data_IF_253426019564
#
_entry.id   IF_253426019564
#
_cell.length_a   1.000
_cell.length_b   1.000
_cell.length_c   1.000
_cell.angle_alpha   90.00
_cell.angle_beta   90.00
_cell.angle_gamma   90.00
#
_symmetry.space_group_name_H-M   'P 1'
#
loop_
_entity.id
_entity.type
_entity.pdbx_description
1 polymer ?
#
# COMPACT_ATOMS: atom_id res chain seq x y z
N UNK A 1 7.37 26.31 41.73
CA UNK A 1 6.54 26.84 40.38
C UNK A 1 7.67 28.18 39.80
N UNK A 2 8.03 29.00 39.00
CA UNK A 2 7.50 28.65 37.18
C UNK A 2 8.54 28.27 36.36
N UNK A 3 8.72 27.82 35.51
CA UNK A 3 8.87 27.89 33.70
C UNK A 3 10.16 28.40 33.24
N UNK A 4 10.45 28.32 31.92
CA UNK A 4 10.12 28.04 30.49
C UNK A 4 10.90 27.25 29.89
N UNK A 5 10.97 26.18 29.16
CA UNK A 5 10.70 26.41 27.51
C UNK A 5 11.43 26.80 26.58
N UNK A 6 11.88 26.10 25.25
CA UNK A 6 12.62 26.43 24.13
C UNK A 6 13.99 26.26 23.86
N UNK A 7 14.28 25.06 23.13
CA UNK A 7 14.64 25.25 22.48
C UNK A 7 14.85 23.73 21.28
N UNK A 8 13.62 23.76 20.51
CA UNK A 8 12.91 22.67 19.56
C UNK A 8 12.58 23.52 18.23
N UNK A 9 13.25 24.23 18.13
CA UNK A 9 12.36 24.99 16.69
C UNK A 9 13.37 25.86 15.72
N UNK A 10 14.71 25.02 15.07
CA UNK A 10 15.06 25.37 13.99
C UNK A 10 15.45 24.09 13.03
N UNK A 11 15.36 22.79 13.22
CA UNK A 11 15.38 21.34 12.24
C UNK A 11 14.34 21.35 11.30
N UNK A 12 12.95 22.12 11.06
CA UNK A 12 12.02 21.87 10.25
C UNK A 12 12.02 22.84 9.25
N UNK A 13 12.61 24.13 9.16
CA UNK A 13 12.62 24.69 8.36
C UNK A 13 13.93 24.63 6.90
N UNK A 14 14.47 23.45 7.24
CA UNK A 14 15.42 23.35 6.10
C UNK A 14 15.29 22.31 5.06
N UNK A 15 14.07 21.59 5.68
CA UNK A 15 13.86 20.29 4.86
C UNK A 15 12.63 20.36 3.74
N UNK A 16 12.11 21.96 3.35
CA UNK A 16 11.14 22.47 2.39
C UNK A 16 11.74 22.67 1.24
N UNK A 17 12.78 23.16 1.46
CA UNK A 17 13.78 23.42 -0.10
C UNK A 17 14.48 22.20 -0.58
N UNK A 18 14.17 21.12 0.45
CA UNK A 18 14.59 19.25 -0.52
C UNK A 18 13.65 19.04 -1.64
N UNK A 19 12.35 19.32 -1.47
CA UNK A 19 11.23 19.30 -2.12
C UNK A 19 11.39 19.59 -3.62
N UNK A 20 11.83 20.87 -3.86
CA UNK A 20 11.76 21.10 -5.48
C UNK A 20 12.61 20.23 -5.84
N UNK A 21 13.79 19.52 -5.65
CA UNK A 21 14.54 18.47 -6.43
C UNK A 21 13.97 17.41 -6.76
N UNK A 22 12.79 17.13 -5.51
CA UNK A 22 12.03 15.63 -6.01
C UNK A 22 11.17 15.52 -7.17
N UNK A 23 11.08 16.75 -7.33
CA UNK A 23 9.58 16.91 -8.42
C UNK A 23 10.03 17.00 -9.97
N UNK A 24 11.58 16.54 -10.14
CA UNK A 24 12.13 16.22 -11.13
C UNK A 24 12.01 14.72 -11.86
N UNK A 25 12.17 13.91 -10.54
CA UNK A 25 12.12 12.61 -11.02
C UNK A 25 10.57 11.42 -11.16
N UNK A 26 9.92 12.54 -11.07
CA UNK A 26 8.65 11.54 -10.89
C UNK A 26 7.81 11.33 -12.85
N UNK A 27 8.56 11.48 -13.61
CA UNK A 27 7.81 11.30 -15.10
C UNK A 27 8.22 9.76 -15.12
N UNK A 28 6.89 9.18 -15.25
CA UNK A 28 6.84 7.64 -15.63
C UNK A 28 7.05 6.54 -14.53
N UNK A 29 6.52 6.82 -13.38
CA UNK A 29 5.83 5.79 -12.43
C UNK A 29 4.60 6.13 -12.23
N UNK A 30 3.85 5.30 -12.17
CA UNK A 30 2.30 4.83 -12.13
C UNK A 30 2.09 5.18 -10.51
N UNK A 31 1.02 5.83 -10.01
CA UNK A 31 1.26 6.39 -8.93
C UNK A 31 0.13 5.63 -8.07
N UNK A 32 0.70 5.26 -6.86
CA UNK A 32 0.28 3.76 -6.00
C UNK A 32 -1.47 4.23 -6.01
N UNK A 33 -1.51 3.03 -6.15
CA UNK A 33 -3.07 3.29 -5.98
C UNK A 33 -3.64 3.45 -3.90
N UNK A 34 -4.26 4.25 -3.89
CA UNK A 34 -4.70 4.12 -3.21
C UNK A 34 -5.07 3.44 -1.20
N UNK A 35 -5.60 2.79 -1.75
CA UNK A 35 -5.39 1.52 -0.70
C UNK A 35 -4.42 0.99 -0.65
N UNK A 36 -3.22 0.63 -1.18
CA UNK A 36 -1.80 0.56 -1.09
C UNK A 36 -1.23 1.60 0.20
N UNK A 37 -1.63 2.94 0.25
CA UNK A 37 -0.72 3.84 1.09
C UNK A 37 -1.64 3.57 2.31
N UNK A 38 -2.72 4.02 2.35
CA UNK A 38 -3.37 3.38 3.26
C UNK A 38 -3.52 2.21 4.10
N UNK A 39 -2.94 1.09 3.56
CA UNK A 39 -2.47 -0.63 4.07
C UNK A 39 -1.23 -0.02 4.59
N UNK A 40 0.40 0.63 4.03
CA UNK A 40 1.05 0.97 4.84
C UNK A 40 1.19 1.97 5.99
N UNK A 41 0.13 3.16 5.96
CA UNK A 41 -0.04 3.80 7.19
C UNK A 41 -0.53 2.91 8.69
N UNK A 42 -1.09 2.14 8.24
CA UNK A 42 -1.95 1.02 9.35
C UNK A 42 -0.95 -0.22 10.09
N UNK A 43 -0.35 -0.39 9.19
CA UNK A 43 0.97 -1.09 9.04
C UNK A 43 2.09 -0.42 10.36
N UNK A 44 2.34 0.77 9.77
CA UNK A 44 2.79 1.35 10.21
C UNK A 44 2.75 2.02 12.26
N UNK A 45 1.33 2.39 11.98
CA UNK A 45 0.72 2.38 13.31
C UNK A 45 0.73 0.83 14.65
N UNK A 46 0.30 -0.33 13.72
CA UNK A 46 0.63 -1.35 14.36
C UNK A 46 1.78 -1.64 15.03
N UNK A 47 3.11 -0.93 14.00
CA UNK A 47 4.37 -1.45 13.88
C UNK A 47 4.56 -0.71 15.30
N UNK A 48 4.77 0.60 15.53
CA UNK A 48 4.88 1.37 16.43
C UNK A 48 3.95 1.49 18.04
N UNK A 49 2.84 0.79 18.12
CA UNK A 49 2.07 0.01 18.88
C UNK A 49 2.71 -0.66 19.30
N UNK A 50 3.21 -1.62 19.09
CA UNK A 50 4.17 -2.79 19.60
C UNK A 50 5.67 -2.47 20.34
N UNK A 51 6.11 -1.42 20.29
CA UNK A 51 7.43 -0.90 20.63
C UNK A 51 6.79 -0.57 22.24
N UNK A 52 7.98 -0.99 23.22
CA UNK A 52 7.89 -0.58 24.39
C UNK A 52 8.15 0.82 24.62
N UNK A 53 7.07 1.25 25.71
CA UNK A 53 7.98 2.74 25.69
C UNK A 53 7.34 3.81 24.38
N UNK A 54 6.23 3.15 23.64
CA UNK A 54 5.56 3.54 22.57
C UNK A 54 4.78 4.94 23.05
N UNK A 55 5.26 6.04 22.22
CA UNK A 55 4.14 7.41 22.85
C UNK A 55 3.66 7.40 21.47
N UNK A 56 2.69 6.00 20.70
CA UNK A 56 1.75 6.35 20.03
C UNK A 56 0.99 7.33 20.16
N UNK A 57 0.16 7.33 21.51
CA UNK A 57 -1.41 7.66 21.64
C UNK A 57 -0.92 9.31 21.70
N UNK A 58 0.18 9.88 21.83
CA UNK A 58 0.75 10.76 22.37
C UNK A 58 0.90 11.83 20.91
N UNK A 59 1.69 11.06 19.93
CA UNK A 59 1.86 11.23 18.51
C UNK A 59 0.45 11.27 17.95
N UNK A 60 -0.58 10.80 18.12
CA UNK A 60 -1.52 10.84 17.31
C UNK A 60 -2.47 12.00 17.95
N UNK A 61 -2.41 12.28 19.29
CA UNK A 61 -2.82 13.28 19.59
C UNK A 61 -2.12 14.62 18.94
N UNK A 62 -1.14 14.80 19.06
CA UNK A 62 0.15 16.06 18.21
C UNK A 62 -0.53 15.85 17.19
N UNK A 63 -0.38 15.18 16.53
CA UNK A 63 -0.21 15.15 14.71
C UNK A 63 -1.58 15.09 14.10
N UNK A 64 -2.91 14.46 14.96
CA UNK A 64 -3.91 14.44 14.43
C UNK A 64 -5.12 14.88 15.33
N UNK A 65 -4.63 15.03 16.54
CA UNK A 65 -5.87 15.92 17.37
C UNK A 65 -6.84 14.78 18.03
N UNK A 66 -6.49 13.33 17.90
CA UNK A 66 -7.10 12.25 18.49
C UNK A 66 -6.80 12.31 20.09
N UNK A 67 -7.85 12.26 20.61
CA UNK A 67 -7.83 11.48 22.03
C UNK A 67 -7.54 10.04 22.05
N UNK A 68 -7.56 9.76 23.21
CA UNK A 68 -7.73 8.36 23.05
C UNK A 68 -8.70 7.08 23.03
N UNK A 69 -9.90 7.71 23.13
CA UNK A 69 -11.16 6.92 22.43
C UNK A 69 -11.15 6.74 20.61
N UNK A 70 -10.73 7.73 20.10
CA UNK A 70 -10.71 8.09 18.52
C UNK A 70 -9.05 7.66 18.23
N UNK A 71 -8.44 7.52 18.86
CA UNK A 71 -7.06 6.86 18.97
C UNK A 71 -7.12 4.91 18.40
N UNK A 72 -7.88 4.67 19.92
CA UNK A 72 -7.97 3.61 19.87
C UNK A 72 -9.15 2.87 18.85
N UNK A 73 -10.18 3.37 18.57
CA UNK A 73 -10.68 3.59 17.14
C UNK A 73 -10.48 3.39 15.80
N UNK A 74 -9.23 4.74 15.80
CA UNK A 74 -8.71 4.60 14.28
C UNK A 74 -7.56 3.22 14.41
N UNK A 75 -6.95 2.76 15.66
CA UNK A 75 -6.49 1.17 15.48
C UNK A 75 -7.32 0.22 15.08
N UNK A 76 -8.41 0.21 15.72
CA UNK A 76 -8.86 -0.99 15.57
C UNK A 76 -9.69 -1.05 14.51
N UNK A 77 -10.14 -0.04 13.72
CA UNK A 77 -11.05 0.07 12.42
C UNK A 77 -9.69 0.05 11.18
N UNK A 78 -8.35 0.43 11.56
CA UNK A 78 -7.38 0.38 10.69
C UNK A 78 -7.07 -1.31 10.57
N UNK A 79 -6.77 -2.08 12.31
CA UNK A 79 -6.81 -3.82 11.96
C UNK A 79 -7.76 -4.55 11.33
N UNK A 80 -9.53 -4.29 10.94
CA UNK A 80 -9.89 -4.75 10.97
C UNK A 80 -9.75 -4.42 8.92
N UNK A 81 -9.58 -3.55 8.58
CA UNK A 81 -8.93 -2.81 7.30
C UNK A 81 -7.73 -3.92 6.71
N UNK A 82 -7.04 -3.73 7.47
CA UNK A 82 -5.84 -4.67 7.07
C UNK A 82 -6.36 -6.24 7.10
N UNK A 83 -6.99 -6.53 7.98
CA UNK A 83 -7.43 -7.97 8.03
C UNK A 83 -8.33 -8.73 6.35
N UNK A 84 -8.60 -7.74 5.95
CA UNK A 84 -9.81 -7.50 5.11
C UNK A 84 -9.01 -7.68 4.12
N UNK A 85 -8.14 -6.96 3.79
CA UNK A 85 -7.04 -6.91 2.61
C UNK A 85 -6.27 -7.97 2.46
N UNK A 86 -5.58 -8.75 3.77
CA UNK A 86 -5.25 -10.10 3.66
C UNK A 86 -5.64 -10.93 3.44
N UNK A 87 -6.99 -10.89 3.65
CA UNK A 87 -7.89 -12.09 3.30
C UNK A 87 -8.09 -12.33 1.70
N UNK A 88 -8.42 -10.81 1.11
CA UNK A 88 -8.34 -10.48 -0.59
C UNK A 88 -7.06 -10.88 -1.39
N UNK A 89 -6.07 -10.50 -0.37
CA UNK A 89 -4.51 -11.73 -0.94
C UNK A 89 -4.18 -12.69 -1.14
N UNK A 90 -4.73 -13.41 0.24
CA UNK A 90 -4.90 -15.19 -0.19
C UNK A 90 -5.66 -15.60 -1.01
N UNK A 91 -6.98 -14.72 -0.49
CA UNK A 91 -7.67 -15.66 -1.58
C UNK A 91 -7.15 -15.28 -2.90
N UNK A 92 -7.11 -13.88 -3.35
CA UNK A 92 -6.41 -14.02 -4.83
C UNK A 92 -4.87 -15.08 -5.41
N UNK A 93 -4.00 -15.13 -4.39
CA UNK A 93 -3.19 -16.32 -4.33
C UNK A 93 -3.49 -17.69 -4.48
N UNK A 94 -4.60 -18.34 -3.51
CA UNK A 94 -5.05 -19.12 -3.98
C UNK A 94 -5.88 -19.53 -5.30
N UNK A 95 -6.47 -18.44 -5.68
CA UNK A 95 -7.40 -18.44 -6.73
C UNK A 95 -6.20 -18.58 -8.45
N UNK A 96 -5.09 -17.51 -8.25
CA UNK A 96 -3.80 -17.65 -9.24
C UNK A 96 -3.46 -18.83 -9.52
N UNK A 97 -3.29 -19.41 -8.03
CA UNK A 97 -2.70 -21.02 -7.93
C UNK A 97 -3.47 -22.12 -8.65
N UNK A 98 -5.03 -21.96 -8.19
CA UNK A 98 -5.84 -22.98 -8.65
C UNK A 98 -5.72 -22.47 -10.43
N UNK A 99 -5.84 -21.21 -11.12
CA UNK A 99 -5.89 -21.13 -12.29
C UNK A 99 -4.52 -21.15 -13.25
N UNK A 100 -3.07 -21.25 -12.48
CA UNK A 100 -2.36 -21.15 -13.14
C UNK A 100 -1.22 -21.83 -12.54
N UNK A 101 -1.32 -22.59 -11.46
CA UNK A 101 -0.49 -23.42 -10.55
C UNK A 101 -0.19 -24.89 -11.34
N UNK A 102 -0.53 -25.06 -12.47
CA UNK A 102 -0.38 -26.16 -13.34
C UNK A 102 0.11 -25.73 -14.77
N UNK A 103 1.25 -25.17 -14.76
CA UNK A 103 1.95 -24.36 -16.37
C UNK A 103 3.59 -25.46 -15.81
N UNK A 104 2.92 -27.11 -16.50
CA UNK A 104 4.02 -28.11 -16.75
C UNK A 104 4.62 -28.71 -15.75
N UNK A 105 4.21 -30.26 -15.56
CA UNK A 105 5.47 -31.26 -15.33
C UNK A 105 6.58 -31.57 -16.23
N UNK A 106 7.64 -31.41 -15.61
CA UNK A 106 8.42 -31.60 -16.52
C UNK A 106 9.46 -32.96 -17.27
N UNK A 107 9.09 -32.97 -18.14
CA UNK A 107 9.52 -34.26 -18.76
C UNK A 107 9.38 -35.87 -18.67
N UNK A 108 8.30 -36.04 -19.30
CA UNK A 108 9.24 -37.55 -20.36
C UNK A 108 9.61 -36.80 -21.17
N UNK A 109 10.86 -37.24 -22.01
CA UNK A 109 12.04 -36.81 -22.58
C UNK A 109 10.48 -36.43 -24.40
N UNK A 110 10.94 -35.54 -25.30
CA UNK A 110 9.95 -35.46 -26.58
C UNK A 110 10.83 -36.42 -27.19
N UNK A 111 10.30 -37.27 -28.22
CA UNK A 111 11.00 -37.82 -28.85
C UNK A 111 11.29 -37.19 -30.74
N UNK A 112 10.60 -36.59 -30.77
CA UNK A 112 10.21 -35.00 -32.17
C UNK A 112 9.88 -34.22 -31.96
N UNK A 113 10.94 -33.05 -32.84
CA UNK A 113 11.11 -31.74 -33.18
C UNK A 113 9.90 -31.26 -33.37
N UNK A 114 8.72 -30.65 -32.43
CA UNK A 114 7.50 -30.21 -32.65
C UNK A 114 7.65 -28.41 -32.62
N UNK A 115 7.08 -27.80 -33.48
CA UNK A 115 7.19 -26.29 -33.58
C UNK A 115 6.71 -26.28 -32.48
N UNK A 116 7.37 -25.35 -31.77
CA UNK A 116 6.82 -24.91 -30.69
C UNK A 116 6.18 -23.54 -30.20
N UNK A 117 4.58 -23.88 -29.98
CA UNK A 117 3.68 -22.74 -29.91
C UNK A 117 4.10 -22.27 -28.43
N UNK A 118 3.51 -20.60 -29.11
CA UNK A 118 4.06 -19.37 -27.92
C UNK A 118 3.44 -19.35 -26.78
N UNK A 119 2.81 -20.54 -26.50
CA UNK A 119 1.79 -20.33 -25.48
C UNK A 119 3.01 -20.81 -24.53
N UNK A 120 4.52 -21.14 -23.96
CA UNK A 120 4.80 -21.40 -22.46
C UNK A 120 5.67 -20.44 -21.76
N UNK A 121 5.61 -19.18 -22.59
CA UNK A 121 6.77 -18.17 -21.69
C UNK A 121 5.89 -17.17 -20.57
N UNK A 122 4.41 -16.88 -20.97
CA UNK A 122 3.81 -15.65 -19.93
C UNK A 122 3.66 -15.87 -18.37
N UNK A 123 4.29 -15.27 -17.83
CA UNK A 123 4.45 -15.34 -16.01
C UNK A 123 2.99 -15.82 -15.69
N UNK A 124 2.44 -16.09 -14.30
CA UNK A 124 1.67 -15.96 -13.62
C UNK A 124 0.67 -14.64 -13.60
N UNK A 125 1.12 -13.47 -13.20
CA UNK A 125 1.48 -12.14 -13.36
C UNK A 125 0.47 -11.73 -14.83
N UNK A 126 1.00 -11.83 -15.72
CA UNK A 126 0.99 -11.86 -16.85
C UNK A 126 -0.44 -12.59 -17.73
N UNK A 127 -0.40 -13.97 -17.63
CA UNK A 127 -1.98 -13.82 -17.60
C UNK A 127 -2.54 -13.89 -16.32
N UNK A 128 -2.40 -13.57 -15.19
CA UNK A 128 -3.79 -12.86 -14.04
C UNK A 128 -4.00 -11.06 -14.67
N UNK A 129 -3.40 -10.80 -15.58
CA UNK A 129 -3.72 -9.42 -16.15
C UNK A 129 -4.04 -9.51 -17.32
N UNK A 130 -3.94 -10.67 -18.32
CA UNK A 130 -4.75 -11.13 -19.63
C UNK A 130 -6.52 -11.56 -19.20
N UNK A 131 -5.85 -12.11 -18.20
CA UNK A 131 -7.44 -12.27 -17.73
C UNK A 131 -8.68 -11.92 -16.87
N UNK A 132 -8.03 -10.41 -16.17
CA UNK A 132 -8.53 -9.82 -15.40
C UNK A 132 -8.79 -10.09 -13.90
N UNK A 133 -7.99 -10.99 -13.39
CA UNK A 133 -8.04 -11.28 -11.93
C UNK A 133 -6.80 -10.37 -11.48
N UNK A 134 -6.37 -9.77 -11.94
CA UNK A 134 -5.30 -8.57 -10.89
C UNK A 134 -6.32 -7.41 -11.04
N UNK A 135 -7.09 -7.13 -12.25
CA UNK A 135 -8.37 -6.43 -12.22
C UNK A 135 -9.56 -5.97 -11.34
N UNK A 136 -9.83 -7.28 -10.85
CA UNK A 136 -10.70 -8.15 -9.71
C UNK A 136 -10.20 -7.81 -8.69
N UNK A 137 -9.19 -8.10 -8.35
CA UNK A 137 -8.48 -7.83 -7.13
C UNK A 137 -8.24 -6.53 -6.88
N UNK A 138 -7.47 -5.58 -7.31
CA UNK A 138 -7.36 -4.30 -7.15
C UNK A 138 -8.61 -3.61 -6.92
N UNK A 139 -10.07 -3.82 -7.86
CA UNK A 139 -11.24 -3.08 -7.56
C UNK A 139 -11.75 -3.52 -6.01
N UNK A 140 -12.08 -4.97 -5.72
CA UNK A 140 -12.04 -4.94 -4.30
C UNK A 140 -11.34 -4.51 -3.10
N UNK A 141 -10.11 -4.68 -3.89
CA UNK A 141 -9.21 -4.08 -2.53
C UNK A 141 -9.52 -2.01 -2.22
N UNK A 142 -10.25 -1.22 -3.42
CA UNK A 142 -10.51 -0.27 -3.46
C UNK A 142 -11.96 -0.57 -2.85
N UNK A 143 -12.48 -0.94 -2.60
CA UNK A 143 -14.06 -1.02 -2.39
C UNK A 143 -13.71 -0.98 -0.87
N UNK A 144 -13.13 -2.03 -0.33
CA UNK A 144 -13.02 -2.39 1.07
C UNK A 144 -12.11 -0.98 1.71
N UNK A 145 -11.24 -0.35 1.02
CA UNK A 145 -11.04 1.04 1.33
C UNK A 145 -11.82 2.21 1.45
N UNK A 146 -12.80 2.02 0.37
CA UNK A 146 -13.98 2.71 0.53
C UNK A 146 -15.26 2.90 2.02
N UNK A 147 -15.03 1.53 1.75
CA UNK A 147 -16.13 1.06 3.16
C UNK A 147 -14.90 1.30 4.49
N UNK A 148 -13.71 1.69 4.45
CA UNK A 148 -12.89 1.67 5.55
C UNK A 148 -12.72 3.55 6.16
N UNK A 149 -12.90 4.29 4.98
CA UNK A 149 -12.52 5.51 5.21
C UNK A 149 -14.27 5.78 5.20
N UNK A 150 -15.54 5.16 4.81
CA UNK A 150 -16.60 5.94 5.55
C UNK A 150 -16.69 5.49 6.89
N UNK A 151 -16.36 4.44 7.67
CA UNK A 151 -16.14 4.09 8.74
C UNK A 151 -15.28 5.36 9.31
N UNK A 152 -14.30 5.57 9.18
CA UNK A 152 -13.52 6.60 9.51
C UNK A 152 -14.52 7.70 9.62
N UNK A 153 -14.63 8.08 8.58
CA UNK A 153 -15.49 9.63 8.48
C UNK A 153 -16.65 9.58 9.43
N UNK A 154 -17.50 8.40 9.89
CA UNK A 154 -18.69 8.01 10.56
C UNK A 154 -18.40 8.73 12.19
N UNK A 155 -16.78 8.04 12.50
CA UNK A 155 -16.61 7.77 13.96
C UNK A 155 -15.87 9.03 14.19
N UNK A 156 -15.04 9.72 13.42
CA UNK A 156 -14.24 10.54 14.02
C UNK A 156 -14.42 12.10 13.19
N UNK A 157 -14.30 12.92 13.82
CA UNK A 157 -14.31 14.65 13.92
C UNK A 157 -13.72 14.66 11.94
N UNK A 158 -14.94 15.69 11.52
CA UNK A 158 -13.95 16.02 9.79
C UNK A 158 -12.82 16.35 9.75
N UNK A 159 -12.32 17.46 10.89
CA UNK A 159 -10.81 17.53 10.98
C UNK A 159 -9.75 16.84 10.78
N UNK A 160 -10.27 15.69 11.82
CA UNK A 160 -9.33 14.45 12.40
C UNK A 160 -9.29 13.94 10.96
N UNK A 161 -10.19 13.17 10.65
CA UNK A 161 -10.17 12.77 9.27
C UNK A 161 -9.44 13.06 8.46
N UNK A 162 -9.63 14.44 8.03
CA UNK A 162 -8.97 15.08 6.79
C UNK A 162 -7.52 15.22 6.50
N UNK A 163 -6.78 15.58 8.72
CA UNK A 163 -5.92 15.82 8.96
C UNK A 163 -4.89 14.50 8.19
N UNK A 164 -5.58 13.03 8.53
CA UNK A 164 -4.94 11.88 8.25
C UNK A 164 -5.08 11.90 6.75
N UNK A 165 -6.25 11.53 6.20
CA UNK A 165 -6.01 11.63 4.79
C UNK A 165 -4.85 12.47 3.84
N UNK A 166 -4.74 13.77 4.72
CA UNK A 166 -3.85 14.55 3.91
C UNK A 166 -2.55 13.99 4.20
N UNK A 167 -2.28 13.57 5.33
CA UNK A 167 -1.27 12.80 5.73
C UNK A 167 -0.67 11.49 5.07
N UNK A 168 -1.67 10.99 4.45
CA UNK A 168 -1.73 9.60 4.07
C UNK A 168 -1.25 10.20 2.64
N UNK A 169 -2.01 10.94 1.86
CA UNK A 169 -1.88 11.31 0.67
C UNK A 169 -0.53 11.95 0.15
N UNK A 170 -0.03 12.57 1.06
CA UNK A 170 1.26 13.77 1.11
C UNK A 170 2.54 13.31 1.66
N UNK A 171 2.57 12.23 2.68
CA UNK A 171 3.35 11.44 2.63
C UNK A 171 4.09 10.19 2.66
N UNK A 172 2.31 9.31 2.67
CA UNK A 172 2.85 7.66 2.97
C UNK A 172 2.70 7.58 0.84
N UNK A 173 2.27 7.87 0.23
CA UNK A 173 1.56 8.38 -0.86
C UNK A 173 3.01 7.89 -1.49
N UNK A 174 3.61 9.21 -1.26
CA UNK A 174 5.29 9.37 -2.47
C UNK A 174 6.00 8.67 -2.02
N UNK A 175 6.22 7.87 -0.73
CA UNK A 175 7.26 6.71 -0.27
C UNK A 175 6.83 5.63 -1.26
N UNK A 176 5.73 5.36 -1.48
CA UNK A 176 5.55 3.64 -2.25
C UNK A 176 6.04 3.98 -3.58
N UNK A 177 6.81 2.90 -3.64
CA UNK A 177 7.90 2.41 -5.14
C UNK A 177 7.17 1.41 -5.76
N UNK A 178 6.71 1.69 -6.72
CA UNK A 178 5.72 0.34 -7.71
C UNK A 178 6.72 -0.27 -8.53
N UNK A 179 7.26 -1.67 -7.99
CA UNK A 179 8.27 -2.47 -9.23
C UNK A 179 7.84 -2.57 -10.11
N UNK A 180 7.25 -1.37 -11.55
CA UNK A 180 7.38 -2.12 -13.25
C UNK A 180 7.87 -3.09 -13.26
N UNK A 181 7.89 -4.34 -13.64
CA UNK A 181 9.02 -5.18 -14.18
C UNK A 181 9.33 -4.40 -15.54
N UNK A 182 10.60 -4.71 -16.07
CA UNK A 182 10.95 -3.83 -17.17
C UNK A 182 10.17 -4.70 -17.99
N UNK A 183 9.04 -3.45 -18.92
CA UNK A 183 9.38 -4.02 -20.63
C UNK A 183 10.20 -4.80 -20.94
N UNK A 184 10.21 -6.18 -21.38
CA UNK A 184 11.47 -6.82 -22.26
C UNK A 184 10.73 -6.15 -24.01
N UNK A 185 11.68 -5.05 -24.54
CA UNK A 185 11.77 -4.47 -25.53
C UNK A 185 12.67 -5.66 -26.14
N UNK A 186 11.60 -6.50 -27.05
CA UNK A 186 12.34 -7.25 -28.27
C UNK A 186 13.14 -6.33 -29.11
N UNK A 187 14.27 -6.63 -29.47
CA UNK A 187 15.34 -6.40 -30.32
C UNK A 187 14.56 -6.25 -31.65
N UNK A 188 14.57 -5.25 -32.28
CA UNK A 188 13.78 -5.27 -33.84
C UNK A 188 15.45 -6.00 -34.62
N UNK A 189 14.46 -6.90 -35.24
CA UNK A 189 15.14 -7.84 -36.79
C UNK A 189 16.26 -7.30 -37.05
#
# INVERSE_FOLDING_TARGET
MPRFVLSTLVLLALQVARNEAAQVASQGQAAAPSWMAWKVFHDSLVFYSQRPGSQLNKMLAAQYGLGSAEAQLLMSAGQTYLDAIKRIEMDAKAEAQRRYGNAVPASSPPKEPVRRSSISDKSVRERALEDGLYAQVEAVKQAVLDGHIRTLQAKLDALQFDRIRQWVENSVTPRIKILTAPSQALPPK
#
